data_IF_075669270379
#
_entry.id   IF_075669270379
#
_cell.length_a   1.000
_cell.length_b   1.000
_cell.length_c   1.000
_cell.angle_alpha   90.00
_cell.angle_beta   90.00
_cell.angle_gamma   90.00
#
_symmetry.space_group_name_H-M   'P 1'
#
loop_
_entity.id
_entity.type
_entity.pdbx_description
1 polymer ?
#
# COMPACT_ATOMS: atom_id res chain seq x y z
N UNK A 1 49.52 49.63 -35.16
CA UNK A 1 48.26 49.34 -34.82
C UNK A 1 47.87 47.90 -33.65
N UNK A 2 47.63 48.56 -32.79
CA UNK A 2 47.59 47.91 -31.48
C UNK A 2 46.25 48.42 -30.60
N UNK A 3 44.77 47.64 -30.56
CA UNK A 3 43.65 48.05 -29.75
C UNK A 3 44.14 47.73 -28.38
N UNK A 4 44.25 48.75 -27.90
CA UNK A 4 44.28 48.68 -25.97
C UNK A 4 42.33 48.47 -25.80
N UNK A 5 42.33 47.15 -25.18
CA UNK A 5 40.98 46.54 -25.04
C UNK A 5 40.26 47.33 -23.61
N UNK A 6 39.75 48.15 -23.90
CA UNK A 6 38.87 48.37 -22.91
C UNK A 6 37.87 47.36 -22.33
N UNK A 7 38.02 46.72 -22.29
CA UNK A 7 36.87 45.58 -21.48
C UNK A 7 36.87 46.09 -19.77
N UNK A 8 35.66 46.97 -19.76
CA UNK A 8 34.76 47.17 -18.61
C UNK A 8 35.25 46.01 -17.35
N UNK A 9 35.21 47.24 -16.18
CA UNK A 9 34.94 46.43 -14.76
C UNK A 9 33.28 46.76 -14.74
N UNK A 10 32.89 45.42 -15.08
CA UNK A 10 31.28 44.74 -14.52
C UNK A 10 31.08 44.39 -13.30
N UNK A 11 31.77 45.00 -11.90
CA UNK A 11 31.39 45.02 -11.34
C UNK A 11 29.65 45.05 -11.06
N UNK A 12 29.34 44.19 -11.24
CA UNK A 12 27.54 44.50 -11.15
C UNK A 12 26.93 43.12 -9.88
N UNK A 13 27.10 44.08 -8.69
CA UNK A 13 26.20 43.29 -8.31
C UNK A 13 25.49 41.71 -7.79
N UNK A 14 26.39 41.37 -7.65
CA UNK A 14 26.13 40.24 -6.46
C UNK A 14 24.94 40.77 -5.46
N UNK A 15 24.51 41.15 -5.45
CA UNK A 15 23.37 41.61 -4.22
C UNK A 15 23.42 40.29 -3.15
N UNK A 16 24.03 40.73 -2.10
CA UNK A 16 23.95 40.50 -0.95
C UNK A 16 22.35 40.18 -0.53
N UNK A 17 21.66 39.07 -1.25
CA UNK A 17 20.33 38.84 -0.62
C UNK A 17 20.94 38.16 0.90
N UNK A 18 21.19 38.94 1.52
CA UNK A 18 20.42 38.98 2.47
C UNK A 18 19.05 38.24 3.10
N UNK A 19 19.12 37.35 2.03
CA UNK A 19 17.67 36.40 2.92
C UNK A 19 17.39 37.07 3.90
N UNK A 20 16.89 37.90 4.70
CA UNK A 20 15.99 38.44 5.56
C UNK A 20 15.56 36.66 5.79
N UNK A 21 15.84 36.66 7.08
CA UNK A 21 15.17 35.23 7.78
C UNK A 21 13.75 35.36 8.11
N UNK A 22 13.35 35.80 6.85
CA UNK A 22 11.35 35.95 7.18
C UNK A 22 11.32 34.82 8.25
N UNK A 23 10.98 35.22 9.25
CA UNK A 23 10.00 34.31 10.15
C UNK A 23 8.78 33.43 9.37
N UNK A 24 8.95 32.62 8.69
CA UNK A 24 7.71 31.53 8.15
C UNK A 24 6.99 30.86 8.90
N UNK A 25 6.61 31.27 9.82
CA UNK A 25 6.15 30.22 10.83
C UNK A 25 4.76 29.49 10.35
N UNK A 26 4.10 30.08 9.37
CA UNK A 26 3.31 28.97 8.54
C UNK A 26 3.99 27.96 7.84
N UNK A 27 5.65 28.04 7.08
CA UNK A 27 5.72 27.07 6.62
C UNK A 27 6.80 25.68 7.72
N UNK A 28 6.97 26.53 8.98
CA UNK A 28 7.03 25.88 9.86
C UNK A 28 5.87 24.58 10.54
N UNK A 29 4.88 25.29 10.69
CA UNK A 29 3.34 24.46 11.31
C UNK A 29 3.13 24.00 9.89
N UNK A 30 3.39 23.82 8.34
CA UNK A 30 2.71 23.27 7.80
C UNK A 30 4.04 21.69 7.54
N UNK A 31 4.92 22.13 7.72
CA UNK A 31 5.87 21.02 7.16
C UNK A 31 5.91 19.93 8.50
N UNK A 32 5.73 20.93 9.78
CA UNK A 32 5.28 20.01 11.26
C UNK A 32 3.78 19.20 11.03
N UNK A 33 3.07 19.50 10.72
CA UNK A 33 1.85 19.10 10.32
C UNK A 33 1.97 17.77 8.90
N UNK A 34 2.61 18.07 8.37
CA UNK A 34 3.05 16.96 7.41
C UNK A 34 3.76 16.04 7.45
N UNK A 35 4.81 15.96 8.72
CA UNK A 35 5.22 15.00 8.97
C UNK A 35 4.58 14.16 10.18
N UNK A 36 3.31 15.02 10.43
CA UNK A 36 2.48 13.84 12.02
C UNK A 36 1.64 12.97 11.20
N UNK A 37 1.18 13.92 9.39
CA UNK A 37 0.15 12.97 8.82
C UNK A 37 1.00 11.72 8.63
N UNK A 38 2.46 12.06 8.26
CA UNK A 38 3.22 10.76 7.43
C UNK A 38 3.38 9.95 8.39
N UNK A 39 3.82 10.02 9.45
CA UNK A 39 3.97 9.37 10.35
C UNK A 39 2.41 8.09 10.74
N UNK A 40 1.45 8.89 11.05
CA UNK A 40 0.05 8.49 11.02
C UNK A 40 -0.02 7.57 10.14
N UNK A 41 -0.04 7.98 8.63
CA UNK A 41 0.04 6.89 7.72
C UNK A 41 0.69 5.71 8.08
N UNK A 42 2.19 6.14 8.41
CA UNK A 42 2.57 4.49 8.39
C UNK A 42 2.55 3.94 9.25
N UNK A 43 2.06 4.32 10.65
CA UNK A 43 1.66 3.98 11.60
C UNK A 43 0.67 3.14 11.70
N UNK A 44 -0.58 3.60 10.81
CA UNK A 44 -1.53 2.59 10.60
C UNK A 44 -1.65 1.60 9.82
N UNK A 45 -0.62 1.69 8.78
CA UNK A 45 -0.67 0.78 7.69
C UNK A 45 0.61 -0.42 7.85
N UNK A 46 1.72 -0.08 9.31
CA UNK A 46 2.42 -1.06 9.64
C UNK A 46 1.20 -1.63 10.72
N UNK A 47 0.55 -0.93 11.49
CA UNK A 47 -0.34 -1.53 12.39
C UNK A 47 -1.24 -2.73 11.80
N UNK A 48 -1.91 -2.48 10.48
CA UNK A 48 -3.10 -3.18 10.17
C UNK A 48 -2.32 -4.33 9.17
N UNK A 49 -0.75 -4.10 8.84
CA UNK A 49 0.07 -5.50 8.42
C UNK A 49 0.11 -5.92 9.75
N UNK A 50 0.38 -5.94 10.82
CA UNK A 50 0.98 -6.54 11.75
C UNK A 50 -0.26 -7.45 12.28
N UNK A 51 -1.88 -6.66 12.39
CA UNK A 51 -2.54 -6.91 12.80
C UNK A 51 -2.95 -8.71 11.42
N UNK A 52 -3.11 -8.15 10.04
CA UNK A 52 -3.18 -9.13 9.46
C UNK A 52 -2.63 -10.45 9.47
N UNK A 53 -1.11 -10.37 9.91
CA UNK A 53 -0.16 -11.36 9.95
C UNK A 53 -0.90 -12.41 11.05
N UNK A 54 -0.94 -11.83 12.43
CA UNK A 54 -1.45 -12.39 13.63
C UNK A 54 -2.86 -12.86 13.44
N UNK A 55 -3.59 -12.65 12.79
CA UNK A 55 -5.11 -13.19 12.56
C UNK A 55 -4.82 -14.67 11.37
N UNK A 56 -4.88 -15.91 12.48
CA UNK A 56 -5.08 -17.12 12.19
C UNK A 56 -6.21 -16.97 10.92
N UNK A 57 -6.80 -16.86 10.71
CA UNK A 57 -8.06 -16.96 10.26
C UNK A 57 -8.34 -16.88 8.69
N UNK A 58 -6.96 -16.11 8.87
CA UNK A 58 -6.00 -15.71 7.11
C UNK A 58 -5.89 -17.00 5.64
N UNK A 59 -5.76 -18.13 6.65
CA UNK A 59 -5.68 -19.25 5.00
C UNK A 59 -6.90 -19.52 4.47
N UNK A 60 -8.19 -18.92 5.20
CA UNK A 60 -9.28 -19.14 4.09
C UNK A 60 -9.84 -17.69 3.23
N UNK A 61 -9.29 -16.82 3.73
CA UNK A 61 -9.36 -15.75 3.56
C UNK A 61 -8.44 -14.97 2.03
N UNK A 62 -7.52 -15.64 1.75
CA UNK A 62 -6.55 -15.50 0.87
C UNK A 62 -6.34 -17.02 0.21
N UNK A 63 -7.39 -17.44 -0.25
CA UNK A 63 -7.15 -18.73 -1.08
C UNK A 63 -6.46 -18.48 -2.38
N UNK A 64 -5.38 -19.71 -2.05
CA UNK A 64 -3.94 -20.01 -3.13
C UNK A 64 -4.75 -21.12 -4.22
N UNK A 65 -5.92 -21.49 -4.08
CA UNK A 65 -6.14 -22.66 -4.89
C UNK A 65 -6.66 -22.24 -6.32
N UNK A 66 -6.13 -22.69 -7.56
CA UNK A 66 -6.69 -22.59 -8.64
C UNK A 66 -8.03 -23.49 -8.86
N UNK A 67 -8.01 -24.27 -8.45
CA UNK A 67 -9.32 -24.86 -8.69
C UNK A 67 -10.92 -24.54 -7.46
N UNK A 68 -10.61 -23.38 -6.68
CA UNK A 68 -11.87 -23.49 -5.87
C UNK A 68 -11.62 -21.92 -6.08
N UNK A 69 -12.96 -21.47 -6.04
CA UNK A 69 -13.08 -19.93 -6.69
C UNK A 69 -12.81 -19.18 -5.01
N UNK A 70 -12.31 -18.23 -4.91
CA UNK A 70 -12.00 -17.17 -4.02
C UNK A 70 -13.55 -17.02 -3.07
N UNK A 71 -13.53 -17.36 -2.47
CA UNK A 71 -14.71 -16.94 -1.07
C UNK A 71 -16.24 -18.18 -1.30
N UNK A 72 -15.55 -19.11 -1.99
CA UNK A 72 -16.73 -20.57 -1.65
C UNK A 72 -16.91 -20.42 -0.32
N UNK A 73 -15.63 -20.46 0.37
CA UNK A 73 -15.84 -20.87 2.02
C UNK A 73 -16.17 -19.46 2.95
N UNK A 74 -16.57 -18.27 2.16
CA UNK A 74 -16.67 -17.32 3.21
C UNK A 74 -17.85 -18.13 4.15
N UNK A 75 -17.43 -18.26 5.27
CA UNK A 75 -18.30 -18.66 6.31
C UNK A 75 -19.74 -17.73 6.60
N UNK A 76 -20.88 -17.73 6.42
CA UNK A 76 -22.29 -17.43 6.75
C UNK A 76 -21.99 -16.53 8.03
N UNK A 77 -22.28 -15.58 7.41
CA UNK A 77 -21.92 -14.11 8.47
C UNK A 77 -23.11 -14.64 9.93
N UNK A 78 -22.67 -14.71 11.16
CA UNK A 78 -23.09 -15.38 12.59
C UNK A 78 -24.30 -14.28 12.52
N UNK A 79 -25.20 -14.78 13.23
CA UNK A 79 -26.56 -13.33 13.53
C UNK A 79 -26.22 -12.10 14.33
N UNK A 80 -24.85 -12.48 14.97
CA UNK A 80 -24.25 -11.47 15.67
C UNK A 80 -23.62 -10.17 14.37
N UNK A 81 -22.82 -10.46 13.81
CA UNK A 81 -22.26 -9.57 13.12
C UNK A 81 -22.95 -9.26 11.92
N UNK A 82 -24.13 -9.62 10.97
CA UNK A 82 -25.50 -9.43 10.65
C UNK A 82 -25.96 -7.73 11.48
N UNK A 83 -25.91 -8.12 12.95
CA UNK A 83 -26.64 -6.82 13.91
C UNK A 83 -25.87 -5.76 14.07
N UNK A 84 -24.24 -5.88 13.74
CA UNK A 84 -23.24 -4.61 14.18
C UNK A 84 -23.29 -4.23 12.69
N UNK A 85 -23.45 -4.75 11.75
CA UNK A 85 -23.33 -4.54 9.97
C UNK A 85 -24.84 -3.34 9.89
N UNK A 86 -25.57 -3.99 10.43
CA UNK A 86 -26.49 -2.43 10.98
C UNK A 86 -26.51 -1.61 11.46
N UNK A 87 -25.81 -1.49 12.64
CA UNK A 87 -25.42 -0.49 13.71
C UNK A 87 -24.85 0.74 12.72
N UNK A 88 -23.81 0.62 12.08
CA UNK A 88 -22.81 1.51 11.52
C UNK A 88 -22.76 1.85 10.76
N UNK A 89 -24.27 1.82 9.65
CA UNK A 89 -24.60 2.09 8.28
C UNK A 89 -24.16 0.72 7.37
N UNK A 90 -25.69 0.05 7.40
CA UNK A 90 -25.23 -0.87 6.22
C UNK A 90 -23.72 -1.56 5.98
N UNK A 91 -23.15 -2.72 5.92
CA UNK A 91 -21.95 -2.92 5.55
C UNK A 91 -22.94 -3.03 3.64
N UNK A 92 -22.48 -2.68 2.74
CA UNK A 92 -23.08 -2.43 1.44
C UNK A 92 -23.38 -3.93 1.30
N UNK A 93 -21.87 -5.14 1.38
CA UNK A 93 -21.68 -6.12 0.72
C UNK A 93 -22.71 -7.09 1.59
N UNK A 94 -23.67 -6.99 2.78
CA UNK A 94 -24.12 -8.28 3.51
C UNK A 94 -25.72 -8.86 2.30
N UNK A 95 -26.29 -8.30 1.84
CA UNK A 95 -27.34 -8.77 1.26
C UNK A 95 -27.22 -8.95 -0.22
N UNK A 96 -25.74 -8.84 -0.91
CA UNK A 96 -25.26 -9.22 -2.19
C UNK A 96 -24.69 -10.87 -2.08
N UNK A 97 -25.57 -11.71 -2.62
CA UNK A 97 -25.19 -12.90 -2.66
C UNK A 97 -24.28 -12.68 -3.84
N UNK A 98 -23.10 -12.79 -3.88
CA UNK A 98 -21.88 -12.61 -5.29
C UNK A 98 -22.32 -14.04 -5.59
N UNK A 99 -22.05 -14.10 -7.11
CA UNK A 99 -22.07 -15.36 -7.84
C UNK A 99 -20.75 -15.28 -7.76
N UNK A 100 -20.33 -15.78 -6.48
CA UNK A 100 -18.25 -15.73 -6.77
C UNK A 100 -17.86 -16.74 -7.97
N UNK A 101 -18.96 -17.62 -8.76
CA UNK A 101 -18.75 -18.26 -9.85
C UNK A 101 -17.49 -17.22 -11.07
N UNK A 102 -17.86 -16.62 -11.35
CA UNK A 102 -17.20 -15.73 -12.20
C UNK A 102 -15.38 -15.63 -11.54
N UNK A 103 -14.81 -15.35 -12.66
CA UNK A 103 -14.68 -16.41 -14.18
C UNK A 103 -14.26 -17.63 -13.58
N UNK A 104 -14.29 -18.34 -12.61
CA UNK A 104 -14.37 -19.91 -12.74
C UNK A 104 -15.33 -20.77 -13.07
N UNK A 105 -16.35 -20.31 -13.23
CA UNK A 105 -17.95 -20.78 -13.93
C UNK A 105 -17.66 -20.95 -15.53
N UNK A 106 -16.75 -19.89 -16.09
CA UNK A 106 -16.36 -20.10 -17.48
C UNK A 106 -15.75 -21.15 -18.07
N UNK A 107 -15.18 -22.12 -16.72
CA UNK A 107 -14.34 -23.50 -16.78
C UNK A 107 -15.55 -24.36 -17.48
N UNK A 108 -16.40 -24.11 -17.18
CA UNK A 108 -17.66 -25.29 -17.48
C UNK A 108 -17.98 -25.04 -19.00
N UNK A 109 -17.86 -24.34 -19.41
CA UNK A 109 -18.62 -23.11 -21.10
C UNK A 109 -18.36 -23.80 -21.98
N UNK A 110 -17.82 -23.20 -23.57
CA UNK A 110 -17.25 -23.68 -24.60
C UNK A 110 -15.85 -23.18 -24.71
N UNK A 111 -15.02 -23.83 -25.09
CA UNK A 111 -13.22 -23.97 -25.44
C UNK A 111 -12.99 -22.22 -25.33
N UNK A 112 -13.58 -21.01 -25.55
CA UNK A 112 -13.14 -19.93 -25.05
C UNK A 112 -13.41 -19.61 -23.90
N UNK A 113 -14.69 -19.67 -23.29
CA UNK A 113 -14.45 -19.62 -21.30
C UNK A 113 -13.94 -20.18 -20.52
N UNK A 114 -14.11 -21.65 -21.35
CA UNK A 114 -12.86 -22.37 -20.42
C UNK A 114 -11.65 -22.08 -20.64
N UNK A 115 -10.59 -21.71 -21.67
CA UNK A 115 -9.29 -20.92 -22.00
C UNK A 115 -9.52 -19.74 -20.80
N UNK A 116 -10.56 -19.08 -20.77
CA UNK A 116 -10.50 -16.95 -19.94
C UNK A 116 -10.90 -17.43 -18.59
N UNK A 117 -11.57 -18.72 -18.23
CA UNK A 117 -11.56 -19.36 -16.84
C UNK A 117 -10.71 -19.52 -16.43
N UNK A 118 -9.49 -20.31 -16.84
CA UNK A 118 -8.09 -21.13 -16.57
C UNK A 118 -7.25 -20.16 -16.46
N UNK A 119 -7.22 -19.09 -17.38
CA UNK A 119 -6.31 -18.00 -17.32
C UNK A 119 -6.31 -16.90 -16.33
N UNK A 120 -7.86 -16.54 -15.86
CA UNK A 120 -8.18 -15.81 -14.83
C UNK A 120 -7.86 -16.28 -13.48
N UNK A 121 -8.27 -17.50 -13.50
CA UNK A 121 -7.79 -18.75 -12.02
C UNK A 121 -6.44 -18.96 -11.54
N UNK A 122 -5.73 -18.58 -12.52
CA UNK A 122 -4.06 -19.02 -12.71
C UNK A 122 -3.72 -17.78 -12.32
N UNK A 123 -4.38 -16.65 -12.87
CA UNK A 123 -3.06 -15.23 -12.31
C UNK A 123 -3.74 -15.09 -10.93
N UNK A 124 -5.12 -15.29 -10.62
CA UNK A 124 -5.79 -14.61 -9.77
C UNK A 124 -5.05 -15.86 -8.15
N UNK A 125 -4.77 -17.07 -8.60
CA UNK A 125 -4.30 -17.83 -7.63
C UNK A 125 -2.84 -17.43 -7.22
N UNK A 126 -2.12 -17.40 -8.16
CA UNK A 126 -0.62 -17.25 -8.25
C UNK A 126 -0.08 -15.91 -7.37
N UNK A 127 -1.21 -14.53 -8.08
CA UNK A 127 -0.66 -13.48 -6.97
C UNK A 127 -0.75 -13.50 -5.67
N UNK A 128 -1.93 -14.65 -5.31
CA UNK A 128 -2.76 -14.39 -4.51
C UNK A 128 -1.51 -16.00 -3.31
N UNK A 129 -0.81 -16.73 -4.19
CA UNK A 129 0.12 -17.19 -3.33
C UNK A 129 1.30 -16.94 -3.02
N UNK A 130 2.13 -15.77 -3.78
CA UNK A 130 3.33 -15.05 -3.31
C UNK A 130 2.94 -13.75 -2.43
N UNK A 131 1.36 -12.81 -2.32
CA UNK A 131 1.08 -12.64 -0.68
C UNK A 131 1.00 -13.28 0.47
N UNK A 132 0.58 -14.69 0.06
CA UNK A 132 0.46 -15.46 1.17
C UNK A 132 1.99 -16.07 1.78
N UNK A 133 3.04 -15.67 1.14
CA UNK A 133 4.85 -15.87 1.00
C UNK A 133 5.02 -14.82 1.64
N UNK A 134 4.48 -13.64 1.27
CA UNK A 134 5.00 -12.21 2.13
C UNK A 134 4.25 -12.17 3.39
N UNK A 135 3.01 -12.73 3.73
CA UNK A 135 2.91 -12.58 4.85
C UNK A 135 3.48 -13.52 5.68
N UNK A 136 3.53 -14.80 5.38
CA UNK A 136 4.68 -15.98 6.23
C UNK A 136 5.63 -15.32 6.36
N UNK A 137 6.58 -14.74 5.52
CA UNK A 137 7.68 -14.23 5.75
C UNK A 137 7.79 -13.02 7.12
N UNK A 138 6.50 -12.54 6.37
CA UNK A 138 6.57 -11.27 7.91
C UNK A 138 6.15 -11.54 8.97
N UNK A 139 5.97 -12.78 9.52
CA UNK A 139 5.74 -13.26 10.67
C UNK A 139 6.56 -13.62 11.44
N UNK A 140 7.68 -13.87 11.22
CA UNK A 140 8.94 -13.86 11.43
C UNK A 140 10.01 -12.48 11.36
N UNK A 141 9.06 -11.04 11.52
CA UNK A 141 9.87 -9.68 11.67
C UNK A 141 9.70 -9.58 13.38
N UNK A 142 9.03 -10.03 13.93
CA UNK A 142 8.52 -9.36 15.37
C UNK A 142 7.56 -8.31 14.88
N UNK A 143 6.85 -7.58 16.20
CA UNK A 143 6.13 -6.38 15.86
C UNK A 143 6.83 -5.49 15.37
N UNK A 144 7.98 -4.95 16.22
CA UNK A 144 8.70 -3.85 16.00
C UNK A 144 8.95 -3.68 14.35
N UNK A 145 9.63 -5.05 13.88
CA UNK A 145 9.90 -5.21 12.25
C UNK A 145 8.64 -4.83 11.46
N UNK A 146 7.59 -5.16 11.89
CA UNK A 146 6.20 -5.37 11.26
C UNK A 146 5.72 -3.60 11.29
N UNK A 147 5.86 -2.85 12.20
CA UNK A 147 5.58 -1.41 12.43
C UNK A 147 6.42 -0.69 11.25
N UNK A 148 7.62 -1.19 11.21
CA UNK A 148 8.87 -0.46 10.58
C UNK A 148 9.11 -0.86 8.94
N UNK A 149 8.91 -2.27 8.81
CA UNK A 149 8.69 -2.31 7.51
C UNK A 149 7.60 -2.78 6.39
N UNK A 150 6.51 -3.48 7.22
CA UNK A 150 5.10 -3.30 7.07
C UNK A 150 4.52 -2.70 6.06
N UNK A 151 5.10 -1.12 6.14
CA UNK A 151 4.40 -0.34 4.58
C UNK A 151 5.10 -0.37 3.25
N UNK A 152 6.66 -0.48 4.04
CA UNK A 152 7.29 -1.14 2.46
C UNK A 152 7.14 -2.84 1.96
N UNK A 153 6.93 -3.61 2.65
CA UNK A 153 6.35 -4.66 2.24
C UNK A 153 4.95 -4.56 1.94
N UNK A 154 3.77 -4.16 1.88
CA UNK A 154 2.53 -3.29 1.59
C UNK A 154 2.96 -2.78 0.44
N UNK A 155 3.95 -1.90 0.25
CA UNK A 155 4.12 -0.94 -1.17
C UNK A 155 4.46 -2.13 -2.02
N UNK A 156 5.39 -2.89 -2.05
CA UNK A 156 6.40 -3.88 -2.82
C UNK A 156 5.29 -5.20 -3.24
N UNK A 157 4.47 -5.60 -1.99
CA UNK A 157 3.83 -6.38 -2.35
C UNK A 157 2.77 -6.56 -3.30
N UNK A 158 1.82 -5.23 -3.07
CA UNK A 158 0.66 -4.34 -4.00
C UNK A 158 1.46 -4.14 -5.62
N UNK A 159 2.99 -3.97 -5.54
CA UNK A 159 3.63 -3.61 -6.66
C UNK A 159 3.81 -4.88 -7.65
N UNK A 160 4.51 -5.82 -6.91
CA UNK A 160 4.60 -7.40 -7.05
C UNK A 160 3.63 -7.95 -8.16
N UNK A 161 2.53 -8.11 -6.96
CA UNK A 161 0.68 -8.46 -7.03
C UNK A 161 0.42 -7.67 -8.80
N UNK A 162 0.70 -6.83 -8.86
CA UNK A 162 0.03 -5.93 -10.01
C UNK A 162 0.99 -6.55 -11.57
N UNK A 163 2.36 -6.60 -11.21
CA UNK A 163 3.23 -7.19 -12.44
C UNK A 163 2.84 -8.76 -12.13
N UNK A 164 2.73 -9.49 -11.30
CA UNK A 164 2.74 -10.96 -11.50
C UNK A 164 0.92 -11.26 -12.27
N UNK A 165 0.02 -10.26 -11.48
CA UNK A 165 -1.07 -10.48 -12.00
C UNK A 165 -1.15 -10.54 -13.66
N UNK A 166 -0.68 -9.86 -14.24
CA UNK A 166 -0.04 -9.28 -16.20
C UNK A 166 0.42 -10.45 -16.46
N UNK A 167 1.59 -10.56 -15.94
CA UNK A 167 2.30 -11.58 -16.27
C UNK A 167 2.09 -13.45 -16.50
N UNK A 168 1.22 -13.42 -15.28
CA UNK A 168 0.39 -14.77 -14.96
C UNK A 168 -0.60 -14.83 -16.05
N UNK A 169 -1.31 -13.82 -16.19
CA UNK A 169 -2.40 -13.78 -17.46
C UNK A 169 -1.82 -14.38 -18.91
N UNK A 170 -0.92 -13.62 -19.26
CA UNK A 170 -0.08 -14.12 -20.20
C UNK A 170 0.53 -15.33 -20.42
N UNK A 171 0.95 -15.63 -19.47
CA UNK A 171 1.50 -17.14 -18.86
C UNK A 171 -0.08 -18.35 -19.02
N UNK A 172 -0.69 -18.10 -18.37
CA UNK A 172 -2.20 -18.59 -17.94
C UNK A 172 -2.68 -19.06 -19.17
N UNK A 173 -2.48 -17.96 -20.01
CA UNK A 173 -3.31 -17.71 -21.65
C UNK A 173 -2.64 -18.83 -22.18
N UNK A 174 -1.22 -18.66 -22.75
CA UNK A 174 0.07 -20.08 -23.01
C UNK A 174 -0.27 -21.18 -22.59
N UNK A 175 -0.57 -21.27 -21.93
CA UNK A 175 -0.30 -22.87 -21.29
C UNK A 175 -1.64 -23.60 -21.61
N UNK A 176 -2.49 -22.79 -22.04
CA UNK A 176 -3.64 -23.46 -22.88
C UNK A 176 -3.56 -24.15 -23.85
N UNK A 177 -4.12 -25.40 -24.76
CA UNK A 177 -4.52 -26.35 -25.89
C UNK A 177 -4.27 -25.38 -27.13
N UNK A 178 -3.77 -25.92 -28.07
CA UNK A 178 -3.67 -25.01 -29.79
C UNK A 178 -4.73 -23.86 -29.82
N UNK A 179 -6.02 -24.17 -29.37
CA UNK A 179 -7.12 -23.11 -29.47
C UNK A 179 -6.56 -21.34 -28.79
N UNK A 180 -6.28 -21.83 -27.24
CA UNK A 180 -5.88 -20.91 -26.46
C UNK A 180 -4.56 -19.71 -27.05
N UNK A 181 -3.63 -20.77 -27.81
CA UNK A 181 -2.47 -19.93 -27.95
C UNK A 181 -2.82 -19.31 -29.81
N UNK A 182 -3.55 -19.27 -30.31
CA UNK A 182 -4.32 -19.09 -31.66
C UNK A 182 -4.71 -17.72 -31.02
N UNK A 183 -5.89 -18.05 -29.99
CA UNK A 183 -6.63 -16.91 -29.28
C UNK A 183 -5.56 -15.94 -28.43
N UNK A 184 -4.29 -16.30 -28.03
CA UNK A 184 -3.77 -15.66 -26.88
C UNK A 184 -2.78 -14.38 -27.94
N UNK A 185 -2.55 -14.92 -29.46
CA UNK A 185 -1.80 -14.48 -30.28
C UNK A 185 -2.46 -13.37 -30.57
N UNK A 186 -4.03 -13.43 -31.42
CA UNK A 186 -5.02 -12.54 -31.47
C UNK A 186 -5.11 -11.13 -30.49
N UNK A 187 -5.68 -11.65 -29.32
CA UNK A 187 -6.06 -10.81 -28.42
C UNK A 187 -4.55 -10.03 -27.98
N UNK A 188 -3.37 -10.49 -27.99
CA UNK A 188 -2.22 -9.39 -28.06
C UNK A 188 -2.15 -8.84 -29.20
N UNK A 189 -2.26 -8.88 -30.69
CA UNK A 189 -2.21 -8.13 -32.27
C UNK A 189 -3.09 -7.11 -31.32
N UNK A 190 -4.61 -7.40 -31.51
CA UNK A 190 -5.68 -6.51 -31.07
C UNK A 190 -5.70 -5.65 -29.86
N UNK A 191 -5.11 -5.83 -28.93
CA UNK A 191 -4.80 -5.20 -27.61
C UNK A 191 -5.82 -5.93 -26.27
N UNK A 192 -6.63 -6.19 -26.72
CA UNK A 192 -7.91 -7.15 -25.32
C UNK A 192 -7.05 -7.74 -24.44
N UNK A 193 -6.02 -8.74 -24.68
CA UNK A 193 -5.46 -9.30 -23.75
C UNK A 193 -4.38 -8.35 -22.88
N UNK A 194 -4.22 -7.22 -22.96
CA UNK A 194 -3.45 -6.09 -22.35
C UNK A 194 -4.70 -5.34 -21.57
N UNK A 195 -5.61 -5.18 -21.90
CA UNK A 195 -6.99 -4.43 -21.55
C UNK A 195 -7.32 -5.38 -20.30
N UNK A 196 -7.25 -6.70 -20.64
CA UNK A 196 -7.81 -7.70 -19.41
C UNK A 196 -6.55 -7.69 -18.43
N UNK A 197 -5.59 -8.40 -18.89
CA UNK A 197 -4.74 -7.92 -17.85
C UNK A 197 -4.48 -6.85 -16.84
N UNK A 198 -4.63 -5.60 -17.69
CA UNK A 198 -4.57 -4.49 -16.86
C UNK A 198 -5.72 -4.04 -15.58
N UNK A 199 -6.96 -4.66 -16.05
CA UNK A 199 -8.57 -4.12 -15.45
C UNK A 199 -8.11 -5.60 -14.49
N UNK A 200 -7.52 -6.90 -14.78
CA UNK A 200 -6.96 -7.69 -13.47
C UNK A 200 -6.12 -7.20 -12.51
N UNK A 201 -5.27 -7.02 -12.52
CA UNK A 201 -4.21 -5.76 -11.95
C UNK A 201 -4.85 -4.74 -11.21
N UNK A 202 -5.95 -4.37 -11.70
CA UNK A 202 -6.11 -2.82 -10.96
C UNK A 202 -7.33 -3.82 -9.73
N UNK A 203 -8.10 -5.03 -10.24
CA UNK A 203 -9.28 -5.12 -9.32
C UNK A 203 -7.89 -6.33 -8.17
N UNK A 204 -6.81 -6.82 -8.14
CA UNK A 204 -6.08 -7.25 -7.42
C UNK A 204 -5.89 -6.36 -6.36
N UNK A 205 -5.20 -5.02 -6.75
CA UNK A 205 -5.07 -3.72 -6.17
C UNK A 205 -5.60 -3.54 -5.47
N UNK A 206 -6.88 -3.38 -5.86
CA UNK A 206 -8.25 -3.05 -5.12
C UNK A 206 -8.86 -3.54 -3.89
N UNK A 207 -8.61 -5.31 -3.95
CA UNK A 207 -8.66 -6.16 -3.27
C UNK A 207 -7.87 -6.00 -2.20
N UNK A 208 -6.22 -6.15 -2.66
CA UNK A 208 -5.05 -5.48 -1.69
C UNK A 208 -5.43 -4.55 -0.51
N UNK A 209 -6.12 -3.47 -1.15
CA UNK A 209 -6.15 -2.25 -0.72
C UNK A 209 -6.95 -2.03 0.24
N UNK A 210 -8.46 -2.80 0.13
CA UNK A 210 -9.69 -3.35 1.25
C UNK A 210 -9.04 -4.02 2.34
N UNK A 211 -8.05 -5.11 1.64
CA UNK A 211 -7.89 -6.13 2.68
C UNK A 211 -6.99 -5.24 4.09
N UNK A 212 -6.30 -4.00 3.78
CA UNK A 212 -5.25 -3.68 4.53
C UNK A 212 -6.04 -2.64 5.52
N UNK A 213 -7.16 -1.88 4.71
CA UNK A 213 -7.86 -0.63 4.82
C UNK A 213 -9.16 -1.33 5.86
N UNK A 214 -9.49 -2.64 5.91
CA UNK A 214 -10.60 -3.38 6.58
C UNK A 214 -10.30 -3.10 8.05
N UNK A 215 -8.99 -3.32 8.76
CA UNK A 215 -9.18 -2.96 10.41
C UNK A 215 -9.55 -1.91 10.59
N UNK A 216 -9.49 -0.92 9.93
CA UNK A 216 -9.89 0.56 10.54
C UNK A 216 -11.13 0.52 10.84
N UNK A 217 -12.01 -0.14 10.43
CA UNK A 217 -13.37 -0.39 10.17
C UNK A 217 -14.09 -1.19 11.76
N UNK A 218 -13.28 -1.76 11.58
CA UNK A 218 -13.66 -3.18 12.83
C UNK A 218 -12.71 -2.92 14.16
N UNK A 219 -13.66 -3.51 15.00
CA UNK A 219 -13.39 -2.99 16.68
C UNK A 219 -11.79 -3.31 17.27
N UNK A 220 -12.06 -4.83 16.55
CA UNK A 220 -10.60 -5.69 16.74
C UNK A 220 -9.42 -4.91 16.11
N UNK A 221 -9.26 -4.93 14.78
CA UNK A 221 -8.64 -3.63 14.27
C UNK A 221 -8.35 -2.30 14.60
N UNK A 222 -9.39 -1.51 15.24
CA UNK A 222 -8.65 -0.11 15.98
C UNK A 222 -8.19 -0.43 17.25
N UNK A 223 -8.56 -1.60 17.78
CA UNK A 223 -8.21 -2.01 19.27
C UNK A 223 -6.47 -2.20 19.23
N UNK A 224 -6.51 -3.30 18.24
CA UNK A 224 -4.96 -3.22 17.75
C UNK A 224 -4.20 -2.14 17.82
N UNK A 225 -4.84 -1.53 16.78
CA UNK A 225 -3.99 0.33 16.40
C UNK A 225 -4.21 0.48 17.71
N UNK A 226 -4.81 0.92 18.98
CA UNK A 226 -4.69 1.92 19.99
C UNK A 226 -2.91 1.35 21.02
N UNK A 227 -3.03 -0.60 20.70
CA UNK A 227 -2.35 -1.08 21.73
C UNK A 227 -1.41 -1.08 20.74
N UNK A 228 -0.60 -0.89 19.33
CA UNK A 228 0.06 -0.84 18.59
C UNK A 228 1.05 0.40 18.97
N UNK A 229 0.21 1.72 18.66
CA UNK A 229 0.57 3.11 19.06
C UNK A 229 1.10 3.21 20.61
N UNK A 230 0.60 2.12 21.43
CA UNK A 230 0.65 2.52 23.12
C UNK A 230 1.88 1.79 23.18
N UNK A 231 2.11 0.39 22.43
CA UNK A 231 3.71 -0.22 22.51
C UNK A 231 4.80 0.21 22.06
N UNK A 232 4.71 0.97 21.27
CA UNK A 232 5.74 1.69 20.04
C UNK A 232 5.78 3.02 20.02
N UNK A 233 4.99 3.46 21.21
CA UNK A 233 5.36 5.14 20.91
C UNK A 233 6.17 5.93 21.25
N UNK A 234 7.53 4.97 21.84
CA UNK A 234 8.88 5.46 21.76
C UNK A 234 9.19 5.31 20.20
N UNK A 235 9.26 4.83 19.75
CA UNK A 235 9.24 4.20 18.23
C UNK A 235 9.08 5.00 17.50
N UNK A 236 7.70 5.47 17.57
CA UNK A 236 6.91 6.29 16.56
C UNK A 236 7.34 7.81 16.92
N UNK A 237 7.81 8.26 18.20
CA UNK A 237 8.28 9.57 18.70
C UNK A 237 9.94 9.94 18.00
N UNK A 238 10.50 8.42 18.08
CA UNK A 238 11.78 8.24 17.34
C UNK A 238 11.74 8.54 15.78
N UNK A 239 11.16 8.39 15.49
CA UNK A 239 10.56 8.11 13.66
C UNK A 239 10.29 9.73 13.28
N UNK A 240 9.16 10.12 14.40
CA UNK A 240 9.01 11.62 14.05
C UNK A 240 10.04 12.74 13.99
N UNK A 241 11.06 12.31 15.20
CA UNK A 241 12.17 13.37 15.83
C UNK A 241 13.02 13.30 14.51
N UNK A 242 13.05 11.87 13.62
CA UNK A 242 14.20 11.91 12.60
C UNK A 242 13.59 12.33 11.44
N UNK A 243 12.42 12.53 10.79
CA UNK A 243 11.91 13.34 10.20
C UNK A 243 12.00 14.82 10.11
N UNK A 244 11.47 15.00 11.57
CA UNK A 244 11.71 16.56 11.81
C UNK A 244 13.15 16.49 11.91
N UNK A 245 14.01 16.39 12.02
CA UNK A 245 15.64 16.53 11.96
C UNK A 245 15.89 16.44 10.90
N UNK A 246 15.59 15.58 10.03
CA UNK A 246 15.81 15.54 8.58
C UNK A 246 15.54 16.79 7.49
N UNK A 247 13.98 17.36 8.53
CA UNK A 247 13.62 18.86 7.21
C UNK A 247 14.42 20.01 7.89
N UNK A 248 14.61 19.66 9.09
CA UNK A 248 15.33 20.86 9.91
C UNK A 248 16.14 21.21 9.20
N UNK A 249 17.44 20.02 8.81
CA UNK A 249 18.74 20.28 8.15
C UNK A 249 18.13 21.22 6.69
N UNK A 250 17.57 21.08 6.20
CA UNK A 250 16.78 21.42 4.91
C UNK A 250 16.75 23.05 5.09
N UNK A 251 16.37 23.76 6.47
CA UNK A 251 16.17 24.92 6.55
C UNK A 251 16.93 25.46 8.00
N UNK A 252 17.77 24.80 7.73
CA UNK A 252 19.38 25.21 8.53
C UNK A 252 19.60 27.12 9.13
N UNK A 253 19.25 27.74 7.69
CA UNK A 253 19.74 28.90 7.42
C UNK A 253 18.57 29.71 7.82
N UNK A 254 16.88 29.34 8.42
CA UNK A 254 16.32 29.83 8.85
C UNK A 254 15.87 29.50 10.57
N UNK A 255 14.89 30.60 11.10
CA UNK A 255 14.34 30.22 11.80
C UNK A 255 13.49 29.11 12.06
N UNK A 256 13.05 28.76 11.25
CA UNK A 256 12.39 27.27 11.16
C UNK A 256 13.43 26.38 11.41
N UNK A 257 13.92 26.25 10.55
CA UNK A 257 14.99 25.03 11.15
C UNK A 257 15.18 25.03 12.40
N UNK A 258 15.74 25.92 13.54
CA UNK A 258 15.69 26.32 14.38
C UNK A 258 14.66 25.58 15.22
N UNK A 259 13.40 26.15 15.17
CA UNK A 259 12.38 25.60 15.79
C UNK A 259 11.47 24.44 15.48
N UNK A 260 11.88 23.79 14.48
CA UNK A 260 12.29 22.09 13.99
C UNK A 260 13.08 21.26 15.25
N UNK A 261 14.51 21.55 15.47
CA UNK A 261 15.21 21.31 16.49
C UNK A 261 14.78 21.28 18.11
N UNK A 262 14.17 22.86 18.24
CA UNK A 262 13.59 22.95 19.32
C UNK A 262 12.64 21.66 19.92
N UNK A 263 11.99 21.89 19.09
CA UNK A 263 10.62 21.00 18.81
C UNK A 263 11.20 19.31 19.25
N UNK A 264 12.29 18.75 18.32
CA UNK A 264 12.52 17.82 18.36
C UNK A 264 12.78 17.65 19.87
N UNK A 265 13.76 18.51 20.44
CA UNK A 265 14.53 18.02 21.60
C UNK A 265 13.52 17.70 23.06
N UNK A 266 12.49 19.04 22.62
CA UNK A 266 11.06 19.26 23.78
C UNK A 266 10.38 17.30 23.68
N UNK A 267 10.37 16.67 22.17
CA UNK A 267 9.74 16.16 22.09
C UNK A 267 10.34 14.54 22.65
N UNK A 268 11.62 14.62 22.68
CA UNK A 268 12.72 14.04 22.84
C UNK A 268 13.06 13.60 24.74
N UNK A 269 12.38 14.73 25.05
CA UNK A 269 12.27 14.76 26.86
C UNK A 269 11.23 13.75 27.88
N UNK A 270 10.24 13.25 26.98
CA UNK A 270 9.83 12.67 27.72
C UNK A 270 9.80 11.28 27.25
N UNK A 271 10.45 10.31 26.46
CA UNK A 271 11.16 9.52 26.07
C UNK A 271 12.80 9.26 26.86
N UNK A 272 13.24 9.80 27.57
CA UNK A 272 14.17 9.97 28.23
C UNK A 272 13.72 9.17 29.61
N UNK A 273 12.52 9.09 30.13
CA UNK A 273 11.90 8.95 31.88
C UNK A 273 10.89 8.01 31.39
#
# INVERSE_FOLDING_TARGET
MVKLDKNSKKTNNKSKKEDSAKNDYKRFFVVFIYNIIHIAIWVVLGSNFSYITMFKNNESSIPTNINIPPYSKIPKMSSFEKRVGTMFGGNPFTDYKYNYGFPYDLKDTNSVGYWFGQMMATSWSSSRAIFRKILDFSKNLGSTGQLILGPLIIILGWLVSNVIGFCTTLYGSLQSDITGIILTVLCAIFGPLWIISSVNASLQALLFSLFFITPLFTSNGRDHLRSTINQHSNLIFLMLGLMITANAYNNLNSYVGLGMLIMVAIMYIPTLF
#
